data_IF_934422747157
#
_entry.id   IF_934422747157
#
_cell.length_a   1.000
_cell.length_b   1.000
_cell.length_c   1.000
_cell.angle_alpha   90.00
_cell.angle_beta   90.00
_cell.angle_gamma   90.00
#
_symmetry.space_group_name_H-M   'P 1'
#
loop_
_entity.id
_entity.type
_entity.pdbx_description
1 polymer ?
#
# COMPACT_ATOMS: atom_id res chain seq x y z
N UNK A 1 -28.27 -4.13 -4.61
CA UNK A 1 -27.84 -4.00 -6.11
C UNK A 1 -27.48 -4.94 -6.86
N UNK A 2 -27.69 -4.96 -8.29
CA UNK A 2 -26.92 -6.17 -8.88
C UNK A 2 -26.35 -5.25 -9.91
N UNK A 3 -25.12 -5.32 -9.80
CA UNK A 3 -24.00 -5.23 -10.92
C UNK A 3 -24.09 -5.71 -12.32
N UNK A 4 -24.70 -5.02 -13.40
CA UNK A 4 -24.90 -5.33 -14.84
C UNK A 4 -23.47 -5.09 -15.56
N UNK A 5 -22.92 -6.04 -15.94
CA UNK A 5 -21.48 -5.44 -16.15
C UNK A 5 -21.64 -5.69 -18.00
N UNK A 6 -22.14 -5.22 -19.48
CA UNK A 6 -22.81 -5.10 -20.87
C UNK A 6 -21.39 -5.50 -21.46
N UNK A 7 -19.77 -5.36 -20.80
CA UNK A 7 -18.80 -5.31 -21.65
C UNK A 7 -18.19 -6.55 -21.58
N UNK A 8 -18.30 -7.11 -23.42
CA UNK A 8 -17.82 -8.45 -23.32
C UNK A 8 -16.42 -9.33 -22.89
N UNK A 9 -15.29 -7.65 -22.75
CA UNK A 9 -14.21 -8.22 -22.05
C UNK A 9 -13.73 -8.03 -20.80
N UNK A 10 -15.00 -7.95 -19.73
CA UNK A 10 -14.83 -7.77 -18.39
C UNK A 10 -15.84 -9.04 -18.09
N UNK A 11 -16.83 -9.82 -18.98
CA UNK A 11 -16.73 -10.66 -18.90
C UNK A 11 -15.64 -12.06 -19.05
N UNK A 12 -15.18 -11.70 -20.10
CA UNK A 12 -13.82 -12.92 -20.60
C UNK A 12 -13.29 -12.68 -19.37
N UNK A 13 -12.78 -11.72 -19.04
CA UNK A 13 -11.65 -11.75 -17.90
C UNK A 13 -11.88 -12.44 -16.46
N UNK A 14 -13.21 -11.81 -16.25
CA UNK A 14 -13.76 -12.78 -15.23
C UNK A 14 -14.22 -14.16 -15.02
N UNK A 15 -14.43 -14.79 -16.64
CA UNK A 15 -14.65 -15.77 -16.68
C UNK A 15 -13.17 -16.61 -16.45
N UNK A 16 -11.83 -16.14 -17.28
CA UNK A 16 -10.57 -16.48 -16.84
C UNK A 16 -10.22 -16.62 -15.35
N UNK A 17 -10.26 -15.48 -14.64
CA UNK A 17 -9.90 -15.97 -13.48
C UNK A 17 -10.43 -16.54 -12.29
N UNK A 18 -11.42 -17.13 -12.61
CA UNK A 18 -12.61 -17.74 -11.87
C UNK A 18 -12.50 -19.58 -12.75
N UNK A 19 -11.72 -19.53 -13.84
CA UNK A 19 -11.26 -20.75 -14.16
C UNK A 19 -9.92 -21.03 -13.46
N UNK A 20 -9.32 -19.77 -13.44
CA UNK A 20 -7.52 -20.25 -13.00
C UNK A 20 -8.17 -20.68 -11.35
N UNK A 21 -9.28 -19.83 -10.45
CA UNK A 21 -8.75 -20.00 -9.38
C UNK A 21 -9.86 -20.77 -8.88
N UNK A 22 -10.71 -21.80 -9.75
CA UNK A 22 -11.69 -22.72 -9.66
C UNK A 22 -12.99 -21.96 -8.51
N UNK A 23 -13.57 -21.11 -8.85
CA UNK A 23 -14.31 -20.37 -7.86
C UNK A 23 -15.45 -19.85 -8.41
N UNK A 24 -16.49 -19.26 -8.49
CA UNK A 24 -17.73 -18.79 -9.18
C UNK A 24 -17.32 -17.85 -10.33
N UNK A 25 -17.97 -17.30 -11.13
CA UNK A 25 -17.46 -15.57 -11.59
C UNK A 25 -17.89 -14.28 -10.85
N UNK A 26 -18.60 -14.40 -9.72
CA UNK A 26 -19.25 -13.49 -8.96
C UNK A 26 -18.19 -13.27 -8.05
N UNK A 27 -17.55 -14.44 -7.61
CA UNK A 27 -16.16 -14.50 -6.54
C UNK A 27 -15.20 -14.06 -6.81
N UNK A 28 -14.85 -14.18 -8.11
CA UNK A 28 -13.57 -13.98 -8.80
C UNK A 28 -13.73 -12.28 -9.27
N UNK A 29 -14.86 -12.06 -9.69
CA UNK A 29 -15.27 -10.75 -9.61
C UNK A 29 -14.78 -9.85 -8.37
N UNK A 30 -15.34 -9.91 -7.16
CA UNK A 30 -15.09 -9.51 -5.80
C UNK A 30 -14.04 -9.75 -5.14
N UNK A 31 -13.39 -10.58 -5.50
CA UNK A 31 -11.34 -11.11 -5.21
C UNK A 31 -10.92 -10.41 -6.00
N UNK A 32 -11.15 -9.56 -6.93
CA UNK A 32 -10.31 -9.34 -7.75
C UNK A 32 -10.09 -7.44 -7.45
N UNK A 33 -11.95 -6.79 -7.17
CA UNK A 33 -12.11 -5.57 -6.84
C UNK A 33 -11.55 -5.23 -5.32
N UNK A 34 -11.20 -6.20 -4.39
CA UNK A 34 -11.18 -6.35 -3.48
C UNK A 34 -9.22 -6.02 -3.15
N UNK A 35 -8.59 -6.52 -3.89
CA UNK A 35 -7.15 -6.64 -4.32
C UNK A 35 -6.47 -5.81 -4.47
N UNK A 36 -7.54 -4.75 -6.04
CA UNK A 36 -7.28 -3.76 -6.59
C UNK A 36 -7.30 -2.79 -5.18
N UNK A 37 -8.48 -2.83 -4.77
CA UNK A 37 -9.07 -1.71 -3.86
C UNK A 37 -7.55 -1.72 -2.58
N UNK A 38 -7.55 -3.14 -2.11
CA UNK A 38 -6.29 -3.01 -1.45
C UNK A 38 -5.15 -2.69 -1.67
N UNK A 39 -4.41 -3.13 -2.97
CA UNK A 39 -3.63 -2.22 -3.80
C UNK A 39 -3.01 -0.61 -3.56
N UNK A 40 -4.47 -0.15 -3.86
CA UNK A 40 -4.39 1.24 -4.07
C UNK A 40 -4.86 2.06 -3.10
N UNK A 41 -5.22 1.01 -1.78
CA UNK A 41 -5.11 1.39 -0.07
C UNK A 41 -3.67 1.38 0.28
N UNK A 42 -2.90 0.39 -0.17
CA UNK A 42 -1.62 0.29 0.44
C UNK A 42 -0.58 1.01 -0.36
N UNK A 43 -1.00 2.20 -1.65
CA UNK A 43 -0.17 3.06 -2.20
C UNK A 43 -0.42 4.30 -1.10
N UNK A 44 -0.29 4.45 0.09
CA UNK A 44 0.70 4.98 0.68
C UNK A 44 2.04 5.14 0.17
N UNK A 45 1.77 7.03 -0.16
CA UNK A 45 3.53 7.40 -0.77
C UNK A 45 4.45 6.99 0.51
N UNK A 46 5.53 6.35 -0.15
CA UNK A 46 6.06 6.09 0.78
C UNK A 46 7.14 7.79 1.81
N UNK A 47 6.95 8.28 1.26
CA UNK A 47 7.26 10.01 2.07
C UNK A 47 6.12 10.18 3.03
N UNK A 48 4.94 9.53 3.25
CA UNK A 48 3.66 9.90 4.03
C UNK A 48 3.86 8.72 4.64
N UNK A 49 4.33 7.57 4.63
CA UNK A 49 4.65 6.64 5.28
C UNK A 49 6.09 7.34 6.18
N UNK A 50 7.00 7.15 5.98
CA UNK A 50 7.74 8.16 6.46
C UNK A 50 7.66 9.30 7.65
N UNK A 51 7.06 10.58 7.36
CA UNK A 51 6.02 10.92 7.99
C UNK A 51 5.85 10.66 9.58
N UNK A 52 4.85 9.44 9.24
CA UNK A 52 3.78 9.30 10.35
C UNK A 52 5.34 8.65 11.32
N UNK A 53 6.33 7.93 10.66
CA UNK A 53 7.20 7.11 11.71
C UNK A 53 8.18 8.04 12.59
N UNK A 54 8.52 9.79 11.76
CA UNK A 54 9.26 10.76 12.46
C UNK A 54 8.16 11.31 13.43
N UNK A 55 6.87 11.09 13.14
CA UNK A 55 6.07 12.00 14.41
C UNK A 55 6.23 11.23 15.09
N UNK A 56 6.22 9.86 15.23
CA UNK A 56 6.42 8.64 15.99
C UNK A 56 7.63 8.63 17.06
N UNK A 57 8.43 9.09 16.47
CA UNK A 57 10.03 9.17 16.65
C UNK A 57 9.88 10.52 17.80
N UNK A 58 9.58 11.59 17.18
CA UNK A 58 9.54 12.78 17.78
C UNK A 58 8.64 13.15 18.75
N UNK A 59 7.42 12.65 19.08
CA UNK A 59 6.28 12.52 20.45
C UNK A 59 7.48 11.88 21.29
N UNK A 60 8.61 10.51 20.82
CA UNK A 60 8.87 10.23 22.15
C UNK A 60 10.15 10.56 22.34
N UNK A 61 10.57 11.29 20.99
CA UNK A 61 11.76 12.31 22.04
C UNK A 61 11.39 13.14 23.37
N UNK A 62 12.33 13.30 24.06
CA UNK A 62 12.09 13.80 25.20
C UNK A 62 12.62 15.33 25.08
N UNK A 63 12.27 15.90 25.91
CA UNK A 63 13.21 17.24 26.37
C UNK A 63 14.52 17.77 25.99
N UNK A 64 14.96 18.24 25.24
CA UNK A 64 16.86 18.54 24.56
C UNK A 64 16.90 17.89 23.20
N UNK A 65 15.92 17.35 22.07
CA UNK A 65 16.00 16.87 21.00
C UNK A 65 17.02 18.60 20.02
N UNK A 66 17.84 18.20 19.80
CA UNK A 66 18.79 19.24 18.46
C UNK A 66 18.83 18.06 17.15
N UNK A 67 18.58 19.22 16.27
CA UNK A 67 19.38 18.92 14.82
C UNK A 67 20.87 18.81 14.79
N UNK A 68 20.52 17.25 14.02
CA UNK A 68 22.31 17.02 14.08
C UNK A 68 22.25 17.64 12.70
N UNK A 69 24.01 17.97 12.20
CA UNK A 69 24.67 17.93 11.69
C UNK A 69 24.47 16.36 10.23
N UNK A 70 25.10 16.51 8.94
CA UNK A 70 25.00 15.73 8.03
C UNK A 70 26.28 14.94 8.98
N UNK A 71 27.27 15.78 9.06
CA UNK A 71 28.50 15.30 9.35
C UNK A 71 28.74 14.55 10.66
N UNK A 72 27.92 15.02 11.51
CA UNK A 72 27.67 13.88 12.89
C UNK A 72 27.07 12.76 12.20
N UNK A 73 25.92 12.86 11.73
CA UNK A 73 24.90 11.92 11.11
C UNK A 73 25.78 10.68 10.31
N UNK A 74 26.56 10.93 9.40
CA UNK A 74 27.56 10.19 8.51
C UNK A 74 28.26 9.82 9.42
N UNK A 75 29.30 10.33 10.72
CA UNK A 75 30.48 9.42 11.75
C UNK A 75 29.31 8.81 12.80
N UNK A 76 28.16 8.61 13.18
CA UNK A 76 27.94 8.08 13.55
C UNK A 76 27.15 6.96 13.13
N UNK A 77 27.17 6.49 11.95
CA UNK A 77 26.77 5.85 11.01
C UNK A 77 28.09 4.66 10.38
N UNK A 78 29.68 5.36 10.63
CA UNK A 78 30.49 4.58 10.11
C UNK A 78 30.57 5.21 8.96
N UNK A 79 29.94 6.30 8.08
CA UNK A 79 30.41 7.05 7.06
C UNK A 79 31.46 7.87 7.28
N UNK A 80 33.16 7.39 7.54
CA UNK A 80 34.02 8.40 7.12
C UNK A 80 34.46 8.73 5.95
#
# INVERSE_FOLDING_TARGET
MNLQIRDPRARELARRLAEKRKISMTEAVIEALESELQRERQRIPLAKRLAVIAEDFRAKAGQGGRAMSKDEIDEMWGHS
#
